data_IF_823546825232
#
_entry.id   IF_823546825232
#
_cell.length_a   1.000
_cell.length_b   1.000
_cell.length_c   1.000
_cell.angle_alpha   90.00
_cell.angle_beta   90.00
_cell.angle_gamma   90.00
#
_symmetry.space_group_name_H-M   'P 1'
#
loop_
_entity.id
_entity.type
_entity.pdbx_description
1 polymer ?
#
# COMPACT_ATOMS: atom_id res chain seq x y z
N UNK A 1 -45.23 -8.63 -49.44
CA UNK A 1 -43.37 -8.55 -48.94
C UNK A 1 -43.97 -9.46 -47.69
N UNK A 2 -43.35 -11.03 -47.23
CA UNK A 2 -43.20 -11.00 -45.83
C UNK A 2 -41.78 -11.34 -45.22
N UNK A 3 -41.25 -10.11 -44.42
CA UNK A 3 -40.21 -10.74 -44.19
C UNK A 3 -39.92 -11.69 -43.10
N UNK A 4 -38.47 -12.81 -43.86
CA UNK A 4 -38.69 -13.69 -42.97
C UNK A 4 -37.35 -12.90 -42.00
N UNK A 5 -38.32 -13.33 -40.92
CA UNK A 5 -37.39 -13.14 -39.59
C UNK A 5 -36.64 -14.48 -39.51
N UNK A 6 -35.19 -14.70 -40.25
CA UNK A 6 -34.28 -15.55 -39.51
C UNK A 6 -33.63 -15.20 -38.38
N UNK A 7 -34.03 -15.98 -37.02
CA UNK A 7 -33.77 -15.84 -36.07
C UNK A 7 -31.91 -16.98 -35.97
N UNK A 8 -30.99 -15.73 -36.81
CA UNK A 8 -30.08 -16.87 -36.35
C UNK A 8 -29.58 -16.44 -34.75
N UNK A 9 -30.15 -17.74 -34.78
CA UNK A 9 -29.60 -18.69 -33.37
C UNK A 9 -27.85 -18.84 -33.16
N UNK A 10 -27.33 -17.39 -32.79
CA UNK A 10 -26.12 -17.50 -32.19
C UNK A 10 -26.02 -18.18 -31.55
N UNK A 11 -25.17 -19.91 -32.43
CA UNK A 11 -25.14 -20.54 -31.23
C UNK A 11 -23.75 -20.24 -30.18
N UNK A 12 -24.22 -19.47 -28.61
CA UNK A 12 -23.23 -19.15 -27.96
C UNK A 12 -22.32 -20.66 -27.47
N UNK A 13 -21.28 -21.02 -28.43
CA UNK A 13 -20.15 -21.88 -27.99
C UNK A 13 -19.64 -21.09 -26.81
N UNK A 14 -20.19 -20.83 -25.93
CA UNK A 14 -18.99 -21.10 -24.41
C UNK A 14 -17.99 -21.85 -24.25
N UNK A 15 -16.96 -21.53 -25.13
CA UNK A 15 -15.68 -22.41 -24.46
C UNK A 15 -15.63 -22.30 -23.20
N UNK A 16 -15.65 -23.20 -22.64
CA UNK A 16 -15.58 -22.93 -21.31
C UNK A 16 -13.95 -23.18 -20.41
N UNK A 17 -13.79 -21.52 -19.81
CA UNK A 17 -12.70 -21.59 -19.46
C UNK A 17 -11.92 -22.51 -18.40
N UNK A 18 -11.38 -23.14 -19.12
CA UNK A 18 -9.92 -24.33 -18.31
C UNK A 18 -9.32 -23.75 -17.21
N UNK A 19 -8.94 -22.51 -17.11
CA UNK A 19 -8.29 -21.74 -16.04
C UNK A 19 -9.84 -20.88 -15.22
N UNK A 20 -9.41 -21.22 -13.63
CA UNK A 20 -10.09 -20.89 -13.02
C UNK A 20 -9.94 -19.65 -12.56
N UNK A 21 -10.14 -18.72 -13.40
CA UNK A 21 -9.37 -17.04 -12.99
C UNK A 21 -10.94 -16.71 -13.04
N UNK A 22 -11.74 -15.96 -12.47
CA UNK A 22 -12.84 -15.20 -12.13
C UNK A 22 -12.40 -13.25 -12.08
N UNK A 23 -13.01 -13.02 -12.71
CA UNK A 23 -12.40 -11.97 -12.69
C UNK A 23 -13.83 -10.84 -11.61
N UNK A 24 -13.49 -9.93 -11.06
CA UNK A 24 -14.50 -8.99 -9.76
C UNK A 24 -14.34 -8.08 -10.75
N UNK A 25 -15.00 -7.21 -10.47
CA UNK A 25 -14.93 -5.72 -10.59
C UNK A 25 -14.78 -5.01 -9.57
N UNK A 26 -13.54 -4.33 -8.88
CA UNK A 26 -13.13 -3.78 -7.81
C UNK A 26 -14.38 -2.92 -7.74
N UNK A 27 -14.62 -3.24 -6.33
CA UNK A 27 -15.95 -1.77 -6.16
C UNK A 27 -15.09 -0.57 -5.67
N UNK A 28 -16.42 0.61 -6.10
CA UNK A 28 -16.11 2.30 -6.32
C UNK A 28 -15.70 2.59 -4.81
N UNK A 29 -14.93 3.18 -4.97
CA UNK A 29 -14.35 3.99 -3.55
C UNK A 29 -14.76 5.48 -3.62
N UNK A 30 -15.52 5.81 -3.13
CA UNK A 30 -15.62 7.25 -3.04
C UNK A 30 -14.49 8.34 -2.78
N UNK A 31 -14.51 9.13 -3.34
CA UNK A 31 -12.81 10.28 -3.00
C UNK A 31 -12.80 10.84 -1.73
N UNK A 32 -13.97 10.88 -0.91
CA UNK A 32 -13.85 11.03 0.73
C UNK A 32 -13.53 9.71 1.63
N UNK A 33 -13.31 8.75 1.25
CA UNK A 33 -13.14 7.68 1.81
C UNK A 33 -11.38 7.59 2.55
N UNK A 34 -10.82 7.08 3.44
CA UNK A 34 -9.96 7.38 3.67
C UNK A 34 -8.80 6.55 2.48
N UNK A 35 -9.01 5.34 1.90
CA UNK A 35 -8.38 4.90 1.24
C UNK A 35 -8.18 5.63 0.05
N UNK A 36 -8.79 6.76 -0.57
CA UNK A 36 -8.61 7.60 -1.65
C UNK A 36 -8.23 8.89 -1.46
N UNK A 37 -8.73 9.41 -0.04
CA UNK A 37 -8.43 10.69 0.36
C UNK A 37 -6.77 11.34 1.12
N UNK A 38 -6.40 9.74 1.63
CA UNK A 38 -5.17 9.34 2.83
C UNK A 38 -5.44 10.17 3.78
N UNK A 39 -6.61 10.27 4.17
CA UNK A 39 -7.13 11.02 5.83
C UNK A 39 -7.22 9.61 6.45
N UNK A 40 -6.44 9.74 7.66
CA UNK A 40 -6.46 8.56 8.45
C UNK A 40 -7.23 9.30 9.81
N UNK A 41 -7.16 10.01 10.32
CA UNK A 41 -7.06 10.73 11.49
C UNK A 41 -8.82 11.33 11.62
N UNK A 42 -10.07 10.69 12.90
CA UNK A 42 -10.91 11.16 12.72
C UNK A 42 -11.34 12.88 13.19
N UNK A 43 -12.05 13.83 12.93
CA UNK A 43 -12.70 14.70 13.22
C UNK A 43 -11.92 15.13 14.78
N UNK A 44 -10.92 16.14 15.08
CA UNK A 44 -10.97 16.69 16.68
C UNK A 44 -12.44 16.51 16.97
N UNK A 45 -12.48 16.17 18.19
CA UNK A 45 -13.81 16.12 19.17
C UNK A 45 -14.03 17.75 20.07
N UNK A 46 -14.40 18.96 19.22
CA UNK A 46 -14.67 20.16 20.34
C UNK A 46 -15.99 20.19 21.34
N UNK A 47 -15.42 20.26 22.36
CA UNK A 47 -16.24 20.42 23.44
C UNK A 47 -18.04 21.67 23.29
N UNK A 48 -18.82 21.02 23.17
CA UNK A 48 -20.39 21.47 23.13
C UNK A 48 -19.75 23.21 23.91
N UNK A 49 -19.51 23.06 25.08
CA UNK A 49 -19.61 24.06 25.74
C UNK A 49 -18.03 25.04 25.22
N UNK A 50 -17.19 24.70 24.32
CA UNK A 50 -16.57 25.84 23.45
C UNK A 50 -17.04 26.78 23.14
N UNK A 51 -16.17 28.06 23.62
CA UNK A 51 -17.06 29.52 23.06
C UNK A 51 -16.44 29.51 21.58
N UNK A 52 -17.24 30.48 20.54
CA UNK A 52 -17.25 30.54 19.36
C UNK A 52 -15.76 30.89 19.33
N UNK A 53 -15.14 31.05 17.94
CA UNK A 53 -14.05 31.28 17.57
C UNK A 53 -13.61 32.92 18.10
N UNK A 54 -14.07 33.86 17.51
CA UNK A 54 -14.08 35.24 17.83
C UNK A 54 -14.69 35.61 19.09
N UNK A 55 -15.56 34.99 19.73
CA UNK A 55 -15.45 35.69 21.10
C UNK A 55 -15.00 35.29 22.09
N UNK A 56 -14.59 33.78 21.93
CA UNK A 56 -13.31 33.75 22.54
C UNK A 56 -11.65 34.87 23.14
N UNK A 57 -11.58 35.56 21.75
CA UNK A 57 -10.69 36.81 21.81
C UNK A 57 -11.07 37.70 22.86
N UNK A 58 -12.27 37.76 22.84
CA UNK A 58 -12.85 39.23 24.09
C UNK A 58 -12.72 38.99 24.66
N UNK A 59 -12.15 40.48 25.61
CA UNK A 59 -12.12 39.98 27.22
C UNK A 59 -13.40 40.31 28.19
N UNK A 60 -14.40 40.72 27.59
CA UNK A 60 -15.61 40.65 28.63
C UNK A 60 -16.18 39.73 28.62
N UNK A 61 -16.03 38.19 27.82
CA UNK A 61 -16.67 37.14 27.71
C UNK A 61 -16.02 36.48 29.04
N UNK A 62 -14.83 36.88 29.17
CA UNK A 62 -14.12 36.64 30.38
C UNK A 62 -14.72 36.22 31.96
N UNK A 63 -15.71 37.80 31.88
CA UNK A 63 -16.32 38.25 33.29
C UNK A 63 -18.02 38.04 33.18
N UNK A 64 -18.17 37.39 31.83
CA UNK A 64 -19.17 37.26 32.08
C UNK A 64 -20.15 36.12 32.59
N UNK A 65 -21.37 36.17 33.39
CA UNK A 65 -22.30 35.11 33.73
C UNK A 65 -22.07 33.91 33.12
N UNK A 66 -22.56 32.61 33.51
CA UNK A 66 -22.27 31.29 32.97
C UNK A 66 -23.55 31.19 32.06
N UNK A 67 -24.53 32.20 32.01
CA UNK A 67 -25.47 31.95 31.07
C UNK A 67 -25.25 32.75 29.83
N UNK A 68 -24.60 33.79 29.83
CA UNK A 68 -24.06 34.48 28.41
C UNK A 68 -22.73 33.43 27.89
N UNK A 69 -21.86 32.92 29.00
CA UNK A 69 -20.84 32.01 27.87
C UNK A 69 -21.84 30.89 27.40
N UNK A 70 -22.84 30.31 27.90
CA UNK A 70 -23.73 29.30 27.31
C UNK A 70 -23.98 29.48 25.81
N UNK A 71 -25.14 30.75 26.12
CA UNK A 71 -25.11 31.41 24.33
C UNK A 71 -24.08 31.59 23.57
N UNK A 72 -23.32 31.80 24.07
CA UNK A 72 -21.71 31.91 22.80
C UNK A 72 -21.30 30.52 22.68
N UNK A 73 -21.58 29.55 23.56
CA UNK A 73 -20.94 28.34 23.27
C UNK A 73 -21.30 27.75 21.56
N UNK A 74 -20.75 26.65 21.16
CA UNK A 74 -20.71 26.01 20.10
C UNK A 74 -22.01 25.56 19.84
N UNK A 75 -22.57 24.99 20.86
CA UNK A 75 -23.95 24.12 20.61
C UNK A 75 -25.29 25.28 20.41
N UNK A 76 -24.81 26.78 20.87
CA UNK A 76 -25.79 27.54 20.19
C UNK A 76 -25.42 28.03 19.17
N UNK A 77 -24.59 28.24 18.87
CA UNK A 77 -23.64 28.80 17.30
C UNK A 77 -23.88 28.16 16.57
N UNK A 78 -24.03 26.93 16.54
CA UNK A 78 -24.08 25.90 15.69
C UNK A 78 -23.08 24.98 14.87
N UNK A 79 -23.18 24.14 13.85
CA UNK A 79 -22.17 23.40 12.97
C UNK A 79 -21.09 24.49 12.53
N UNK A 80 -21.36 25.71 12.21
CA UNK A 80 -20.51 26.53 11.24
C UNK A 80 -19.80 26.77 12.45
N UNK A 81 -19.58 27.05 13.35
CA UNK A 81 -18.73 27.76 14.47
C UNK A 81 -17.97 26.11 14.91
N UNK A 82 -18.89 25.11 14.95
CA UNK A 82 -17.69 24.20 15.27
C UNK A 82 -16.71 23.54 14.27
N UNK A 83 -17.06 23.65 12.61
CA UNK A 83 -16.10 23.92 11.54
C UNK A 83 -15.16 24.43 12.13
N UNK A 84 -15.88 25.49 12.12
CA UNK A 84 -14.36 27.28 11.86
C UNK A 84 -13.60 26.71 13.31
N UNK A 85 -13.99 26.15 14.36
CA UNK A 85 -13.07 25.55 15.84
C UNK A 85 -12.19 24.43 15.05
N UNK A 86 -13.16 23.47 14.51
CA UNK A 86 -11.41 22.27 14.10
C UNK A 86 -11.10 22.95 13.16
N UNK A 87 -11.01 23.89 12.14
CA UNK A 87 -10.24 23.92 11.24
C UNK A 87 -8.90 25.24 11.96
N UNK A 88 -9.62 25.55 13.12
CA UNK A 88 -8.31 26.32 13.73
C UNK A 88 -7.63 25.27 14.26
N UNK A 89 -8.36 24.64 14.99
CA UNK A 89 -7.29 23.60 15.70
C UNK A 89 -6.51 22.89 14.91
N UNK A 90 -6.57 22.62 13.48
CA UNK A 90 -5.96 21.87 12.87
C UNK A 90 -4.72 22.69 12.26
N UNK A 91 -4.60 23.90 12.39
CA UNK A 91 -3.78 25.14 11.86
C UNK A 91 -3.47 25.55 12.71
N UNK A 92 -3.52 25.42 14.05
CA UNK A 92 -2.88 25.65 15.15
C UNK A 92 -1.73 24.60 15.33
N UNK A 93 -2.14 23.66 15.15
CA UNK A 93 -1.07 22.49 15.35
C UNK A 93 0.52 22.50 14.70
N UNK A 94 0.29 23.60 13.15
CA UNK A 94 1.33 23.00 12.47
C UNK A 94 1.99 24.95 11.84
N UNK A 95 0.81 25.77 11.91
CA UNK A 95 1.39 27.62 12.35
C UNK A 95 2.45 27.11 13.22
N UNK A 96 3.55 28.55 12.25
CA UNK A 96 4.65 28.91 12.76
C UNK A 96 4.75 29.94 13.74
N UNK A 97 3.47 30.90 13.48
CA UNK A 97 3.34 32.44 14.83
C UNK A 97 1.72 32.55 14.47
N UNK A 98 1.20 33.23 15.20
CA UNK A 98 -0.35 33.56 15.59
C UNK A 98 -0.71 33.92 14.02
N UNK A 99 -0.56 34.29 13.48
CA UNK A 99 -0.59 35.48 11.99
C UNK A 99 -0.37 34.44 10.91
N UNK A 100 -0.13 32.88 10.70
CA UNK A 100 0.20 32.37 9.45
C UNK A 100 -0.80 31.97 9.68
N UNK A 101 -1.62 32.71 8.05
CA UNK A 101 -2.48 31.83 7.40
C UNK A 101 -2.24 31.41 6.66
N UNK A 102 -1.47 31.42 5.41
CA UNK A 102 -1.00 31.39 3.87
C UNK A 102 0.19 30.80 3.70
N UNK A 103 0.83 29.95 4.35
CA UNK A 103 1.95 28.97 3.88
C UNK A 103 1.42 28.03 3.69
N UNK A 104 2.18 27.44 3.04
CA UNK A 104 1.81 25.82 2.57
C UNK A 104 1.41 25.32 3.67
N UNK A 105 2.00 24.60 4.68
CA UNK A 105 1.28 23.73 5.56
C UNK A 105 0.27 24.14 6.53
N UNK A 106 0.00 25.47 6.56
CA UNK A 106 -1.11 26.38 7.26
C UNK A 106 -2.60 25.79 5.91
N UNK A 107 -2.11 26.03 4.75
CA UNK A 107 -3.23 26.04 3.99
C UNK A 107 -3.86 24.12 3.89
N UNK A 108 -2.57 23.80 4.05
CA UNK A 108 -2.70 22.17 3.99
C UNK A 108 -3.90 21.73 5.15
N UNK A 109 -3.35 22.35 6.16
CA UNK A 109 -4.33 22.03 7.32
C UNK A 109 -5.75 22.52 7.07
N UNK A 110 -6.00 23.72 6.72
CA UNK A 110 -7.32 24.72 6.37
C UNK A 110 -7.80 23.74 5.50
N UNK A 111 -7.43 22.80 4.42
CA UNK A 111 -8.08 22.23 3.70
C UNK A 111 -8.39 20.37 4.43
N UNK A 112 -7.48 19.94 4.80
CA UNK A 112 -8.08 18.86 5.77
C UNK A 112 -9.30 19.29 6.55
N UNK A 113 -8.87 20.76 7.40
CA UNK A 113 -9.83 20.51 8.12
C UNK A 113 -11.42 20.31 7.78
N UNK A 114 -11.18 21.15 6.53
CA UNK A 114 -12.63 21.15 5.47
C UNK A 114 -13.27 20.17 5.23
N UNK A 115 -12.23 19.65 4.76
CA UNK A 115 -11.97 17.83 3.82
C UNK A 115 -12.42 16.87 5.06
N UNK A 116 -12.17 16.99 6.89
CA UNK A 116 -13.05 16.33 7.58
C UNK A 116 -14.14 16.52 7.85
N UNK A 117 -14.64 17.94 8.27
CA UNK A 117 -16.46 18.14 8.20
C UNK A 117 -16.83 17.95 6.90
N UNK A 118 -16.24 17.68 5.58
CA UNK A 118 -17.85 17.42 4.90
C UNK A 118 -17.63 15.82 4.88
N UNK A 119 -16.32 15.03 5.15
CA UNK A 119 -16.57 13.42 5.21
C UNK A 119 -17.34 13.21 6.20
N UNK A 120 -17.62 13.68 7.04
CA UNK A 120 -18.60 13.75 8.11
C UNK A 120 -20.49 13.90 7.68
N UNK A 121 -20.36 14.99 6.63
CA UNK A 121 -21.41 15.64 6.26
C UNK A 121 -21.97 14.35 4.68
N UNK A 122 -21.31 13.61 4.43
CA UNK A 122 -20.77 12.63 3.23
C UNK A 122 -21.63 11.47 3.54
N UNK A 123 -20.81 11.26 4.63
CA UNK A 123 -21.25 9.76 5.89
C UNK A 123 -22.51 9.77 6.00
N UNK A 124 -23.01 11.01 6.62
CA UNK A 124 -24.96 11.29 6.87
C UNK A 124 -25.79 11.16 5.57
N UNK A 125 -24.99 11.97 4.51
CA UNK A 125 -25.86 12.35 3.15
C UNK A 125 -24.82 12.15 1.85
N UNK A 126 -25.01 10.82 1.55
CA UNK A 126 -23.86 9.94 0.50
C UNK A 126 -24.52 10.27 -1.02
N UNK A 127 -25.72 11.08 -0.84
CA UNK A 127 -26.69 11.05 -2.02
C UNK A 127 -26.03 12.66 -2.65
N UNK A 128 -25.31 13.59 -1.63
CA UNK A 128 -25.35 15.50 -1.86
C UNK A 128 -24.26 15.29 -2.71
N UNK A 129 -24.35 15.55 -3.94
CA UNK A 129 -23.83 16.05 -5.14
C UNK A 129 -23.00 17.16 -5.43
N UNK A 130 -23.33 17.60 -4.78
CA UNK A 130 -22.46 18.96 -4.31
C UNK A 130 -21.30 18.77 -3.69
N UNK A 131 -22.00 18.42 -1.97
CA UNK A 131 -20.69 18.12 -0.91
C UNK A 131 -19.70 17.35 -1.61
N UNK A 132 -20.01 16.38 -2.16
CA UNK A 132 -19.41 15.47 -2.77
C UNK A 132 -17.95 15.96 -4.01
N UNK A 133 -18.42 17.06 -4.80
CA UNK A 133 -18.07 17.48 -5.75
C UNK A 133 -16.69 18.56 -4.93
N UNK A 134 -17.68 19.16 -3.95
CA UNK A 134 -16.40 19.92 -3.11
C UNK A 134 -15.14 19.38 -2.32
N UNK A 135 -15.64 17.61 -1.98
CA UNK A 135 -14.65 17.04 -1.14
C UNK A 135 -13.48 16.89 -2.32
N UNK A 136 -14.01 16.46 -3.40
CA UNK A 136 -13.20 15.95 -4.11
C UNK A 136 -12.19 17.07 -4.75
N UNK A 137 -12.63 18.24 -4.90
CA UNK A 137 -11.60 19.07 -5.16
C UNK A 137 -10.90 19.64 -4.58
N UNK A 138 -11.46 19.72 -3.11
CA UNK A 138 -10.45 20.20 -1.59
C UNK A 138 -9.73 19.17 -1.87
N UNK A 139 -9.89 17.70 -1.51
CA UNK A 139 -8.49 17.05 -1.92
C UNK A 139 -7.51 17.20 -3.07
N UNK A 140 -7.61 17.60 -4.08
CA UNK A 140 -7.33 17.86 -5.52
C UNK A 140 -6.13 19.22 -5.00
N UNK A 141 -6.63 20.22 -4.54
CA UNK A 141 -6.13 20.89 -3.94
C UNK A 141 -5.20 20.90 -2.93
N UNK A 142 -5.76 19.96 -2.10
CA UNK A 142 -4.92 19.44 -0.61
C UNK A 142 -3.28 18.60 -1.26
N UNK A 143 -3.92 18.01 -2.36
CA UNK A 143 -2.91 16.89 -3.43
C UNK A 143 -2.15 18.07 -3.85
N UNK A 144 -2.01 18.75 -4.40
CA UNK A 144 -1.25 20.10 -5.32
C UNK A 144 -0.26 20.58 -4.52
N UNK A 145 -0.81 21.10 -3.22
CA UNK A 145 0.06 21.44 -2.14
C UNK A 145 1.03 20.41 -1.70
N UNK A 146 0.66 19.59 -1.37
CA UNK A 146 1.21 18.27 -0.82
C UNK A 146 2.90 17.96 -1.91
N UNK A 147 1.74 17.64 -3.08
CA UNK A 147 3.02 17.38 -4.24
C UNK A 147 4.08 18.42 -4.52
N UNK A 148 4.02 20.10 -4.02
CA UNK A 148 4.74 21.39 -4.08
C UNK A 148 5.66 21.61 -3.11
N UNK A 149 5.32 21.03 -1.81
CA UNK A 149 5.90 21.29 -0.37
C UNK A 149 6.76 19.93 -0.47
N UNK A 150 6.70 18.31 -0.95
CA UNK A 150 7.62 17.60 -1.16
C UNK A 150 8.33 17.45 -2.13
N UNK A 151 8.34 18.58 -3.56
CA UNK A 151 9.41 19.39 -3.91
C UNK A 151 10.24 20.25 -3.64
N UNK A 152 9.72 21.08 -2.69
CA UNK A 152 10.67 21.79 -2.03
C UNK A 152 11.31 22.18 -0.92
N UNK A 153 10.76 21.18 0.30
CA UNK A 153 10.94 20.75 1.59
C UNK A 153 10.42 19.72 1.62
N UNK A 154 11.21 18.66 1.77
CA UNK A 154 10.88 17.40 1.94
C UNK A 154 10.99 16.98 3.63
N UNK A 155 11.47 17.62 4.12
CA UNK A 155 11.63 17.34 6.09
C UNK A 155 10.51 17.76 6.28
N UNK A 156 9.86 19.14 5.91
CA UNK A 156 8.50 19.82 6.40
C UNK A 156 7.53 19.07 5.54
N UNK A 157 7.76 18.57 4.29
CA UNK A 157 6.65 17.29 4.31
C UNK A 157 6.15 16.02 4.96
N UNK A 158 7.61 15.23 5.62
CA UNK A 158 7.38 14.07 6.17
C UNK A 158 6.57 14.32 7.59
N UNK A 159 7.01 16.16 8.20
CA UNK A 159 6.79 16.47 9.16
C UNK A 159 5.37 16.76 9.30
N UNK A 160 4.76 17.13 8.36
CA UNK A 160 2.91 17.71 8.38
C UNK A 160 2.22 16.47 7.83
N UNK A 161 3.06 15.51 6.85
CA UNK A 161 2.17 13.90 7.13
C UNK A 161 2.51 13.11 8.62
N UNK A 162 2.98 13.66 9.41
CA UNK A 162 2.99 13.17 10.60
C UNK A 162 1.83 13.88 11.71
N UNK A 163 2.11 14.90 11.48
CA UNK A 163 1.34 16.30 12.52
C UNK A 163 -0.70 16.19 11.99
N UNK A 164 -0.45 15.77 10.96
CA UNK A 164 -1.86 15.66 10.37
C UNK A 164 -2.41 14.36 10.29
N UNK A 165 -1.73 13.61 10.54
CA UNK A 165 -1.78 12.28 10.08
C UNK A 165 -2.43 11.55 9.08
N UNK A 166 -1.48 12.19 7.55
CA UNK A 166 -2.32 12.07 6.40
C UNK A 166 -1.06 11.37 5.45
N UNK A 167 -1.84 10.07 4.53
CA UNK A 167 -1.01 9.56 4.26
C UNK A 167 -0.58 10.13 2.63
N UNK A 168 0.22 10.13 2.41
CA UNK A 168 0.22 10.95 0.56
C UNK A 168 -0.31 9.95 -0.39
N UNK A 169 -0.87 9.98 -1.29
CA UNK A 169 -1.10 8.96 -2.52
C UNK A 169 -0.71 9.76 -3.63
N UNK A 170 0.53 9.63 -4.47
CA UNK A 170 0.92 9.98 -5.77
C UNK A 170 -0.47 9.65 -6.75
N UNK A 171 0.09 10.70 -8.03
CA UNK A 171 -0.79 10.55 -8.76
C UNK A 171 -0.21 9.18 -9.97
N UNK A 172 -1.34 8.30 -10.41
CA UNK A 172 -0.39 7.44 -11.07
C UNK A 172 -0.04 8.13 -12.64
N UNK A 173 1.03 7.12 -13.02
CA UNK A 173 2.04 7.63 -14.16
C UNK A 173 0.87 7.62 -15.33
N UNK A 174 0.27 6.51 -15.59
CA UNK A 174 -0.87 7.03 -16.78
C UNK A 174 -2.24 6.29 -16.16
N UNK A 175 -2.95 7.43 -16.72
CA UNK A 175 -4.51 6.52 -16.60
C UNK A 175 -5.71 6.03 -17.76
N UNK A 176 -5.51 4.75 -16.85
CA UNK A 176 -6.28 3.16 -17.81
C UNK A 176 -7.54 3.42 -17.39
N UNK A 177 -8.72 3.15 -17.84
CA UNK A 177 -10.29 2.93 -17.53
C UNK A 177 -9.93 1.43 -17.67
N UNK A 178 -10.08 0.74 -16.12
CA UNK A 178 -9.84 -0.58 -15.97
C UNK A 178 -10.99 -1.12 -16.79
N UNK A 179 -11.05 -1.83 -17.87
CA UNK A 179 -11.68 -2.60 -18.42
C UNK A 179 -11.69 -4.20 -18.01
N UNK A 180 -12.74 -5.11 -18.50
CA UNK A 180 -12.92 -6.37 -18.14
C UNK A 180 -12.24 -7.24 -19.01
N UNK A 181 -12.11 -6.87 -20.60
CA UNK A 181 -10.99 -7.42 -20.88
C UNK A 181 -9.27 -7.33 -20.74
N UNK A 182 -9.08 -6.33 -20.22
CA UNK A 182 -7.59 -5.71 -19.57
C UNK A 182 -7.24 -6.30 -18.39
N UNK A 183 -8.39 -6.35 -17.97
CA UNK A 183 -8.01 -6.89 -16.49
C UNK A 183 -7.83 -8.56 -16.32
N UNK A 184 -8.72 -8.87 -17.34
CA UNK A 184 -8.40 -10.45 -17.42
C UNK A 184 -7.43 -10.54 -18.17
N UNK A 185 -6.72 -10.23 -19.21
CA UNK A 185 -5.73 -10.46 -19.73
C UNK A 185 -4.72 -10.28 -18.86
N UNK A 186 -4.65 -9.04 -18.15
CA UNK A 186 -3.82 -9.40 -16.94
C UNK A 186 -3.38 -10.51 -15.48
N UNK A 187 -4.96 -10.57 -15.42
CA UNK A 187 -4.87 -11.71 -14.75
C UNK A 187 -4.39 -13.19 -15.16
N UNK A 188 -4.78 -13.38 -16.39
CA UNK A 188 -4.34 -14.63 -17.25
C UNK A 188 -2.82 -14.41 -17.11
N UNK A 189 -2.30 -13.28 -17.52
CA UNK A 189 -0.63 -12.94 -17.56
C UNK A 189 0.11 -13.47 -16.46
N UNK A 190 -0.22 -12.66 -14.91
CA UNK A 190 -0.34 -13.11 -14.04
C UNK A 190 -0.06 -14.33 -13.66
N UNK A 191 -0.90 -15.21 -13.82
CA UNK A 191 -1.26 -16.35 -13.51
C UNK A 191 -0.42 -17.31 -14.60
N UNK A 192 -0.34 -17.54 -15.34
CA UNK A 192 1.06 -18.15 -16.24
C UNK A 192 1.92 -17.60 -15.98
N UNK A 193 2.33 -16.16 -15.33
CA UNK A 193 3.95 -16.25 -14.65
C UNK A 193 3.92 -17.22 -13.24
N UNK A 194 2.75 -17.00 -12.98
CA UNK A 194 2.86 -17.92 -11.47
C UNK A 194 2.86 -19.23 -11.43
N UNK A 195 2.53 -19.53 -12.73
CA UNK A 195 2.28 -20.65 -13.05
C UNK A 195 4.41 -21.54 -14.01
N UNK A 196 4.44 -20.56 -14.30
CA UNK A 196 6.00 -20.67 -15.09
C UNK A 196 7.19 -20.55 -13.78
N UNK A 197 6.82 -19.83 -12.60
CA UNK A 197 7.99 -19.19 -11.38
C UNK A 197 7.29 -20.51 -10.66
N UNK A 198 6.25 -20.63 -10.51
CA UNK A 198 6.64 -22.50 -9.36
C UNK A 198 7.50 -23.56 -10.16
N UNK A 199 6.91 -23.35 -11.55
CA UNK A 199 8.19 -24.91 -12.53
C UNK A 199 9.40 -24.35 -12.17
N UNK A 200 9.65 -22.95 -12.62
CA UNK A 200 10.92 -22.59 -12.55
C UNK A 200 11.56 -22.83 -11.07
N UNK A 201 11.04 -22.60 -9.53
CA UNK A 201 11.24 -23.09 -8.63
C UNK A 201 11.38 -24.58 -8.38
N UNK A 202 10.52 -25.48 -8.87
CA UNK A 202 10.66 -26.85 -8.41
C UNK A 202 11.38 -27.46 -8.95
N UNK A 203 12.50 -27.08 -10.96
CA UNK A 203 13.30 -27.52 -11.16
C UNK A 203 14.46 -26.99 -10.28
N UNK A 204 14.48 -25.73 -10.11
CA UNK A 204 15.93 -25.11 -9.10
C UNK A 204 15.81 -26.33 -7.59
N UNK A 205 14.79 -26.46 -7.22
CA UNK A 205 14.93 -27.25 -6.11
C UNK A 205 15.23 -28.49 -6.50
N UNK A 206 14.93 -28.91 -7.78
CA UNK A 206 15.59 -30.27 -8.16
C UNK A 206 17.14 -30.17 -8.89
N UNK A 207 17.31 -29.35 -9.41
CA UNK A 207 19.04 -29.15 -9.51
C UNK A 207 19.70 -29.38 -8.33
N UNK A 208 18.97 -28.11 -7.13
CA UNK A 208 19.74 -27.73 -5.98
C UNK A 208 19.80 -29.96 -5.10
N UNK A 209 19.08 -30.45 -5.47
CA UNK A 209 18.90 -31.36 -4.48
C UNK A 209 19.81 -32.45 -5.11
N UNK A 210 20.27 -32.32 -6.60
CA UNK A 210 20.95 -33.25 -7.30
C UNK A 210 22.72 -32.73 -7.37
N UNK A 211 22.68 -31.46 -6.68
CA UNK A 211 24.23 -31.19 -6.51
C UNK A 211 25.22 -31.61 -5.73
N UNK A 212 24.58 -31.98 -4.19
CA UNK A 212 24.77 -32.98 -3.55
C UNK A 212 25.56 -34.28 -3.51
N UNK A 213 24.88 -34.92 -3.90
CA UNK A 213 25.53 -36.18 -4.85
C UNK A 213 26.53 -36.28 -6.22
N UNK A 214 26.21 -35.27 -7.07
CA UNK A 214 26.88 -34.93 -7.87
C UNK A 214 28.36 -34.54 -6.96
N UNK A 215 28.19 -33.49 -6.52
CA UNK A 215 30.02 -33.09 -5.71
C UNK A 215 30.05 -34.45 -5.01
N UNK A 216 29.91 -35.09 -4.59
CA UNK A 216 30.68 -36.23 -3.67
C UNK A 216 30.72 -37.31 -4.22
N UNK A 217 30.37 -37.51 -5.49
CA UNK A 217 30.74 -38.16 -6.90
C UNK A 217 31.91 -37.82 -7.71
N UNK A 218 31.88 -36.11 -8.00
CA UNK A 218 33.08 -36.13 -8.58
C UNK A 218 34.18 -35.55 -7.71
N UNK A 219 34.21 -35.63 -5.83
CA UNK A 219 35.13 -35.62 -5.39
C UNK A 219 35.48 -37.04 -5.02
N UNK A 220 35.09 -38.59 -5.28
CA UNK A 220 35.76 -39.69 -5.44
C UNK A 220 36.91 -39.47 -6.20
N UNK A 221 35.53 -39.31 -7.50
CA UNK A 221 36.38 -39.79 -8.98
C UNK A 221 37.72 -38.74 -9.50
N UNK A 222 37.81 -37.37 -8.49
CA UNK A 222 39.20 -37.38 -8.43
C UNK A 222 40.22 -37.72 -7.62
N UNK A 223 39.53 -38.67 -6.68
CA UNK A 223 40.87 -39.18 -5.62
C UNK A 223 40.94 -40.00 -6.09
N UNK A 224 40.12 -40.80 -7.28
CA UNK A 224 40.41 -41.97 -7.61
C UNK A 224 41.33 -41.97 -8.79
N UNK A 225 41.18 -40.80 -10.15
CA UNK A 225 41.95 -40.48 -10.74
C UNK A 225 43.31 -40.32 -10.65
N UNK A 226 43.57 -39.26 -9.30
CA UNK A 226 44.95 -38.90 -9.13
C UNK A 226 45.68 -40.21 -8.20
N UNK A 227 45.05 -41.05 -7.71
CA UNK A 227 45.60 -42.42 -6.81
C UNK A 227 46.18 -43.00 -8.12
N UNK A 228 45.22 -43.65 -9.15
CA UNK A 228 45.80 -44.04 -10.41
C UNK A 228 46.37 -43.79 -11.44
N UNK A 229 46.85 -42.34 -11.34
CA UNK A 229 47.97 -41.74 -12.26
C UNK A 229 49.33 -41.72 -11.48
N UNK A 230 48.78 -41.69 -10.01
CA UNK A 230 50.99 -42.12 -9.30
C UNK A 230 50.78 -43.90 -9.54
N UNK A 231 49.83 -44.13 -9.06
CA UNK A 231 50.57 -46.09 -8.89
C UNK A 231 50.90 -46.59 -10.68
N UNK A 232 50.15 -46.06 -11.94
CA UNK A 232 50.82 -45.82 -12.93
C UNK A 232 51.84 -45.09 -13.28
N UNK A 233 52.33 -44.62 -12.30
CA UNK A 233 53.31 -43.61 -12.89
C UNK A 233 53.59 -42.50 -14.16
N UNK A 234 52.46 -42.04 -14.02
CA UNK A 234 52.06 -41.04 -15.30
C UNK A 234 51.81 -39.58 -14.15
N UNK A 235 52.11 -38.89 -15.43
CA UNK A 235 52.42 -37.27 -15.08
C UNK A 235 51.25 -36.79 -14.31
N UNK A 236 51.07 -36.40 -12.74
CA UNK A 236 49.62 -36.32 -12.15
C UNK A 236 49.11 -34.40 -12.56
N UNK A 237 48.61 -34.87 -13.34
CA UNK A 237 47.01 -34.03 -14.07
C UNK A 237 46.09 -33.53 -12.58
N UNK A 238 45.24 -34.17 -11.89
CA UNK A 238 44.95 -33.69 -10.95
C UNK A 238 45.16 -32.63 -9.61
N UNK A 239 45.21 -31.71 -9.55
CA UNK A 239 46.04 -30.89 -8.20
C UNK A 239 45.24 -31.09 -6.76
N UNK A 240 46.04 -31.08 -5.92
CA UNK A 240 45.42 -31.25 -4.79
C UNK A 240 44.16 -29.94 -3.82
N UNK A 241 44.58 -28.93 -5.20
CA UNK A 241 43.85 -27.78 -5.07
C UNK A 241 42.68 -27.40 -5.68
N UNK A 242 42.61 -28.30 -6.63
CA UNK A 242 41.57 -28.84 -7.42
C UNK A 242 40.58 -29.65 -6.49
N UNK A 243 41.01 -30.80 -5.78
CA UNK A 243 40.42 -31.74 -4.62
C UNK A 243 39.91 -30.68 -3.83
N UNK A 244 40.27 -29.93 -3.20
CA UNK A 244 40.13 -29.08 -2.18
C UNK A 244 39.10 -28.10 -2.29
N UNK A 245 39.43 -27.21 -3.62
CA UNK A 245 37.82 -26.77 -4.28
C UNK A 245 36.76 -27.78 -3.78
N UNK A 246 36.75 -28.58 -4.48
CA UNK A 246 34.99 -29.20 -4.55
C UNK A 246 34.94 -29.98 -3.06
N UNK A 247 36.13 -29.84 -2.17
CA UNK A 247 35.75 -30.17 -1.03
C UNK A 247 34.68 -28.93 0.14
N UNK A 248 35.51 -27.95 -0.08
CA UNK A 248 34.78 -26.81 -0.08
C UNK A 248 33.55 -26.54 -0.61
N UNK A 249 33.17 -26.96 -1.67
CA UNK A 249 32.25 -26.47 -2.37
C UNK A 249 30.90 -27.99 -2.06
N UNK A 250 31.38 -28.92 -1.54
CA UNK A 250 30.72 -29.87 -1.01
C UNK A 250 30.51 -29.27 0.71
N UNK A 251 31.28 -28.87 1.55
CA UNK A 251 30.82 -28.50 2.36
C UNK A 251 29.71 -27.27 2.75
N UNK A 252 30.22 -25.97 2.10
CA UNK A 252 29.40 -24.86 1.74
C UNK A 252 27.45 -25.46 1.38
N UNK A 253 27.75 -26.29 0.34
CA UNK A 253 26.53 -26.48 -0.26
C UNK A 253 25.43 -27.77 1.52
N UNK A 254 26.13 -28.35 2.00
CA UNK A 254 26.37 -29.18 3.17
C UNK A 254 25.32 -28.15 4.15
N UNK A 255 25.92 -26.96 4.19
CA UNK A 255 25.25 -25.71 5.12
C UNK A 255 24.60 -25.30 4.88
N UNK A 256 24.27 -25.08 3.64
CA UNK A 256 23.35 -24.53 2.74
C UNK A 256 22.10 -25.08 2.77
N UNK A 257 22.17 -26.47 2.89
CA UNK A 257 21.13 -27.66 2.46
C UNK A 257 20.74 -27.74 3.99
N UNK A 258 21.32 -27.74 5.35
CA UNK A 258 20.80 -27.88 6.34
C UNK A 258 19.57 -26.78 6.54
N UNK A 259 20.27 -25.40 6.24
CA UNK A 259 19.91 -24.19 6.58
C UNK A 259 18.52 -24.54 6.08
N UNK A 260 18.27 -24.71 5.03
CA UNK A 260 17.10 -25.21 3.90
C UNK A 260 16.05 -25.90 5.14
N UNK A 261 16.34 -26.63 5.20
CA UNK A 261 15.62 -28.36 5.90
C UNK A 261 15.58 -27.77 7.10
N UNK A 262 16.18 -26.81 8.49
CA UNK A 262 15.82 -25.93 9.13
C UNK A 262 14.39 -25.07 8.75
N UNK A 263 14.83 -24.29 8.08
CA UNK A 263 13.85 -23.30 7.66
C UNK A 263 12.22 -24.28 7.19
N UNK A 264 12.18 -25.10 6.34
CA UNK A 264 11.51 -26.32 6.14
C UNK A 264 10.52 -26.89 7.08
N UNK A 265 11.12 -27.13 8.53
CA UNK A 265 11.00 -27.75 9.24
C UNK A 265 9.73 -26.76 10.42
N UNK A 266 10.55 -25.44 10.47
CA UNK A 266 10.11 -24.53 11.41
C UNK A 266 8.61 -24.32 10.61
N UNK A 267 8.72 -24.28 9.03
CA UNK A 267 7.52 -23.62 8.46
C UNK A 267 6.41 -24.88 8.28
N UNK A 268 6.78 -25.73 8.30
CA UNK A 268 6.00 -26.88 8.91
C UNK A 268 5.56 -27.15 10.23
N UNK A 269 6.22 -26.66 11.54
CA UNK A 269 5.38 -26.50 12.36
C UNK A 269 4.73 -25.44 12.30
N UNK A 270 4.80 -24.24 12.22
CA UNK A 270 4.00 -22.93 12.03
C UNK A 270 2.74 -23.63 11.36
N UNK A 271 2.61 -24.19 10.19
CA UNK A 271 1.76 -24.49 9.79
C UNK A 271 0.37 -25.36 10.35
N UNK A 272 1.45 -26.15 11.10
CA UNK A 272 0.66 -27.10 12.24
C UNK A 272 -0.12 -26.41 13.61
N UNK A 273 0.59 -25.60 14.19
CA UNK A 273 0.21 -24.63 14.70
C UNK A 273 -1.06 -23.65 14.90
N UNK A 274 -1.65 -23.24 13.29
CA UNK A 274 -2.55 -22.85 12.72
C UNK A 274 -3.83 -23.59 12.32
N UNK A 275 -3.46 -24.49 12.75
CA UNK A 275 -4.68 -25.72 12.45
C UNK A 275 -4.97 -25.86 13.59
#
# INVERSE_FOLDING_TARGET
MLRRFSTIFIQNRGIKHQVKLKWVRPPYVPAYKPERSGDLESMPEIPPTALGKDYALSDEIKDAPEAVKKIFSVAHLGQKEYNALVTKELIDRVRRHNYDENTAETRIARLTGHIRCLQETMEKYPKNVKAKQTVQELIDKRKKLLKYLRQYDYRKFEWLLEKLNIEYKGHPESFHKLSRKESLRKLTEMHCEDIRNKKLSDYRNLLESQQGPFLKSKLEALKFIKNEQIELQLPVTVSDQDIKKVEQQLEEWTIKDQIKKQAMKKKRNVLMDLD
#
